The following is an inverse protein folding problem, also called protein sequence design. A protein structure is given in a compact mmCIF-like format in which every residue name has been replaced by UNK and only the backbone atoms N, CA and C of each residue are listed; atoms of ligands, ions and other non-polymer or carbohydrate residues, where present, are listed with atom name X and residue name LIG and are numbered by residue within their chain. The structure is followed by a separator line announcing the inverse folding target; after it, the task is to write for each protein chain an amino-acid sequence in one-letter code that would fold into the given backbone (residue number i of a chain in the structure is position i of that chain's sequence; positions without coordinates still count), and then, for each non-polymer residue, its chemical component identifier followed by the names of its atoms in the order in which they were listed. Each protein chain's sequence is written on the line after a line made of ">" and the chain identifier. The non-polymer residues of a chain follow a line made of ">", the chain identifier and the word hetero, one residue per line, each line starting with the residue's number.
data_IF_256379924463
#
_entry.id   IF_256379924463
#
_cell.length_a   1.000
_cell.length_b   1.000
_cell.length_c   1.000
_cell.angle_alpha   90.00
_cell.angle_beta   90.00
_cell.angle_gamma   90.00
#
_symmetry.space_group_name_H-M   'P 1'
#
loop_
_entity.id
_entity.type
_entity.pdbx_description
1 polymer ?
#
# COMPACT_ATOMS: atom_id res chain seq x y z
N UNK A 1 6.53 -20.49 -45.89
CA UNK A 1 6.84 -19.34 -45.32
C UNK A 1 5.29 -19.16 -44.24
N UNK A 2 5.77 -19.33 -43.21
CA UNK A 2 4.62 -19.19 -42.30
C UNK A 2 3.58 -17.61 -43.14
N UNK A 3 2.15 -17.64 -42.60
CA UNK A 3 1.37 -16.65 -42.84
C UNK A 3 1.98 -15.56 -41.99
N UNK A 4 1.59 -14.57 -42.34
CA UNK A 4 1.85 -13.15 -41.56
C UNK A 4 1.00 -13.05 -40.69
N UNK A 5 -0.15 -13.27 -40.21
CA UNK A 5 -0.86 -13.01 -39.32
C UNK A 5 0.02 -14.00 -37.89
N UNK A 6 -0.02 -15.27 -38.66
CA UNK A 6 0.38 -16.16 -37.68
C UNK A 6 1.49 -15.68 -37.21
N UNK A 7 2.20 -15.65 -37.90
CA UNK A 7 3.71 -14.53 -37.10
C UNK A 7 3.17 -13.10 -36.18
N UNK A 8 2.71 -12.56 -36.81
CA UNK A 8 2.23 -11.58 -35.76
C UNK A 8 1.71 -11.84 -34.27
N UNK A 9 0.78 -12.90 -34.69
CA UNK A 9 0.51 -13.38 -33.01
C UNK A 9 1.30 -14.18 -32.41
N UNK A 10 2.12 -14.88 -32.70
CA UNK A 10 3.09 -15.49 -32.35
C UNK A 10 4.25 -14.05 -32.06
N UNK A 11 4.31 -13.27 -32.34
CA UNK A 11 5.12 -11.99 -32.03
C UNK A 11 4.65 -11.56 -30.83
N UNK A 12 3.26 -11.15 -31.10
CA UNK A 12 2.27 -10.00 -29.87
C UNK A 12 2.87 -11.34 -28.40
N UNK A 13 2.16 -12.71 -28.44
CA UNK A 13 2.39 -13.72 -27.59
C UNK A 13 3.53 -13.79 -27.06
N UNK A 14 4.17 -14.10 -27.43
CA UNK A 14 5.86 -13.70 -27.15
C UNK A 14 6.35 -12.51 -26.34
N UNK A 15 6.06 -11.37 -27.12
CA UNK A 15 6.25 -10.29 -26.86
C UNK A 15 5.45 -9.71 -25.02
N UNK A 16 4.14 -10.23 -24.73
CA UNK A 16 3.20 -9.86 -23.65
C UNK A 16 3.71 -11.09 -22.65
N UNK A 17 3.49 -12.02 -22.65
CA UNK A 17 4.86 -13.15 -22.10
C UNK A 17 5.76 -13.12 -21.17
N UNK A 18 6.70 -12.18 -21.69
CA UNK A 18 7.85 -11.99 -21.21
C UNK A 18 8.60 -10.74 -22.18
N UNK A 19 8.07 -9.59 -20.81
CA UNK A 19 8.92 -8.32 -20.83
C UNK A 19 10.14 -8.00 -22.43
N UNK A 20 11.24 -8.89 -21.68
CA UNK A 20 12.63 -8.93 -22.41
C UNK A 20 12.75 -9.23 -23.61
N UNK A 21 11.67 -10.26 -24.31
CA UNK A 21 11.42 -10.68 -25.29
C UNK A 21 10.79 -9.75 -26.16
N UNK A 22 10.08 -9.04 -25.49
CA UNK A 22 9.45 -7.66 -26.19
C UNK A 22 10.47 -6.93 -26.74
N UNK A 23 11.38 -6.49 -26.16
CA UNK A 23 12.43 -5.69 -26.55
C UNK A 23 13.29 -6.40 -27.55
N UNK A 24 13.58 -7.47 -27.66
CA UNK A 24 14.40 -8.66 -28.38
C UNK A 24 13.53 -8.58 -29.89
N UNK A 25 12.57 -8.43 -29.69
CA UNK A 25 11.77 -8.76 -31.24
C UNK A 25 12.11 -7.63 -31.90
N UNK A 26 12.24 -6.46 -31.21
CA UNK A 26 11.79 -4.82 -31.69
C UNK A 26 13.58 -4.91 -32.41
N UNK A 27 14.66 -5.61 -32.28
CA UNK A 27 15.64 -5.37 -33.41
C UNK A 27 15.41 -6.84 -34.48
N UNK A 28 14.41 -7.09 -34.61
CA UNK A 28 14.38 -8.29 -35.63
C UNK A 28 14.07 -7.94 -37.28
N UNK A 29 13.23 -6.89 -37.00
CA UNK A 29 12.43 -6.51 -38.15
C UNK A 29 11.61 -5.42 -38.03
N UNK A 30 11.27 -3.84 -39.12
CA UNK A 30 10.00 -3.14 -38.51
C UNK A 30 9.04 -3.70 -38.27
N UNK A 31 7.92 -5.09 -38.64
CA UNK A 31 7.31 -5.72 -38.33
C UNK A 31 7.24 -6.23 -37.22
N UNK A 32 8.29 -7.10 -36.68
CA UNK A 32 8.56 -7.21 -35.18
C UNK A 32 8.69 -6.50 -34.33
N UNK A 33 8.90 -5.29 -34.75
CA UNK A 33 8.90 -3.93 -33.94
C UNK A 33 7.45 -3.19 -33.53
N UNK A 34 6.91 -3.46 -34.87
CA UNK A 34 5.29 -2.93 -34.78
C UNK A 34 4.29 -3.69 -33.86
N UNK A 35 4.33 -4.94 -34.30
CA UNK A 35 3.67 -6.31 -33.30
C UNK A 35 4.03 -6.13 -31.80
N UNK A 36 5.34 -5.73 -31.19
CA UNK A 36 5.62 -5.59 -29.75
C UNK A 36 5.64 -4.47 -29.61
N UNK A 37 4.97 -3.31 -30.14
CA UNK A 37 5.40 -1.92 -29.53
C UNK A 37 4.61 -1.61 -28.20
N UNK A 38 2.92 -2.29 -28.14
CA UNK A 38 1.89 -2.01 -26.67
C UNK A 38 2.71 -2.78 -26.08
N UNK A 39 3.41 -3.78 -25.88
CA UNK A 39 4.30 -5.04 -24.97
C UNK A 39 4.98 -4.31 -24.01
N UNK A 40 6.17 -3.68 -25.18
CA UNK A 40 7.45 -2.89 -23.90
C UNK A 40 6.75 -1.56 -23.85
N UNK A 41 5.54 -1.23 -23.92
CA UNK A 41 5.26 0.05 -22.94
C UNK A 41 4.37 0.13 -22.09
N UNK A 42 3.84 -1.73 -21.78
CA UNK A 42 3.04 -2.14 -20.82
C UNK A 42 3.61 -1.98 -19.79
N UNK A 43 5.38 -2.23 -19.70
CA UNK A 43 5.82 -2.39 -18.25
C UNK A 43 7.11 -1.67 -18.58
N UNK A 44 7.07 -0.58 -17.62
CA UNK A 44 8.45 0.62 -17.50
C UNK A 44 9.58 0.33 -16.39
N UNK A 45 10.57 -0.19 -16.66
CA UNK A 45 11.43 -0.32 -15.34
C UNK A 45 12.09 0.86 -15.89
N UNK A 46 12.59 1.86 -14.61
CA UNK A 46 13.76 3.18 -15.01
C UNK A 46 14.82 3.17 -13.87
N UNK A 47 15.66 2.54 -13.69
CA UNK A 47 16.68 2.08 -13.24
C UNK A 47 18.39 3.56 -13.01
N UNK A 48 17.87 4.42 -13.96
CA UNK A 48 19.00 5.66 -13.76
C UNK A 48 18.40 6.87 -14.67
N UNK A 49 18.84 7.71 -13.79
CA UNK A 49 18.82 9.14 -13.79
C UNK A 49 18.54 9.57 -15.08
N UNK A 50 19.32 9.24 -15.98
CA UNK A 50 19.45 9.91 -17.32
C UNK A 50 18.03 8.97 -18.30
N UNK A 51 18.18 7.79 -18.34
CA UNK A 51 16.78 7.44 -18.46
C UNK A 51 15.47 7.84 -18.19
N UNK A 52 15.43 8.08 -17.01
CA UNK A 52 13.96 9.02 -16.61
C UNK A 52 14.18 10.82 -17.15
N UNK A 53 15.21 11.06 -17.33
CA UNK A 53 15.37 12.55 -17.89
C UNK A 53 15.05 12.23 -19.65
N UNK A 54 15.46 11.18 -20.04
CA UNK A 54 15.05 10.87 -21.82
C UNK A 54 13.83 10.29 -21.74
N UNK A 55 12.89 9.71 -20.85
CA UNK A 55 11.74 9.59 -20.96
C UNK A 55 10.62 10.59 -20.64
N UNK A 56 11.16 11.78 -19.86
CA UNK A 56 10.52 13.22 -19.60
C UNK A 56 10.63 13.64 -21.02
N UNK A 57 11.56 14.43 -21.29
CA UNK A 57 12.05 14.29 -22.59
C UNK A 57 11.20 13.85 -23.89
N UNK A 58 11.09 12.63 -23.87
CA UNK A 58 10.07 12.32 -24.65
C UNK A 58 8.66 12.38 -25.21
N UNK A 59 8.30 12.59 -23.92
CA UNK A 59 6.46 12.86 -23.50
C UNK A 59 6.47 13.94 -23.56
N UNK A 60 7.47 14.99 -23.33
CA UNK A 60 7.14 16.60 -23.40
C UNK A 60 7.07 16.72 -24.78
N UNK A 61 7.92 16.19 -25.47
CA UNK A 61 7.86 16.08 -27.16
C UNK A 61 6.90 15.96 -28.01
N UNK A 62 6.02 14.69 -27.25
CA UNK A 62 5.11 13.80 -28.11
C UNK A 62 3.66 14.72 -27.68
N UNK A 63 3.87 15.19 -26.62
CA UNK A 63 2.49 16.84 -26.37
C UNK A 63 2.58 17.49 -27.38
N UNK A 64 3.87 18.24 -27.21
CA UNK A 64 4.06 19.45 -28.00
C UNK A 64 4.24 19.26 -29.62
N UNK A 65 4.27 18.13 -29.84
CA UNK A 65 4.33 17.95 -31.67
C UNK A 65 3.35 16.80 -31.69
N UNK A 66 2.79 16.99 -33.10
CA UNK A 66 1.55 16.58 -33.57
C UNK A 66 1.87 16.17 -34.69
N UNK A 67 3.42 15.50 -34.89
CA UNK A 67 4.52 14.75 -35.78
C UNK A 67 4.25 13.41 -35.53
N UNK A 68 4.63 12.65 -37.12
CA UNK A 68 4.48 11.33 -36.86
C UNK A 68 5.05 10.09 -36.22
N UNK A 69 3.79 9.69 -35.48
CA UNK A 69 4.33 8.87 -34.44
C UNK A 69 5.38 7.98 -34.68
N UNK A 70 6.87 7.80 -33.94
CA UNK A 70 7.85 7.08 -34.05
C UNK A 70 7.39 5.06 -34.15
N UNK A 71 7.83 4.46 -35.12
CA UNK A 71 7.51 2.94 -35.42
C UNK A 71 7.39 2.08 -33.74
N UNK A 72 8.46 2.62 -33.27
CA UNK A 72 8.34 2.38 -31.55
C UNK A 72 7.77 2.34 -30.38
N UNK A 73 6.79 3.48 -31.30
CA UNK A 73 5.87 3.90 -30.33
C UNK A 73 4.24 3.10 -30.23
N UNK A 74 3.71 2.65 -29.46
CA UNK A 74 1.96 1.84 -29.49
C UNK A 74 0.75 3.17 -29.83
N UNK A 75 1.34 4.52 -29.99
CA UNK A 75 0.41 5.65 -30.10
C UNK A 75 0.84 7.03 -29.93
N UNK A 76 0.31 7.95 -30.10
CA UNK A 76 0.27 9.45 -29.81
C UNK A 76 1.04 10.02 -28.33
N UNK A 77 -0.27 8.64 -27.95
CA UNK A 77 0.00 8.75 -26.05
C UNK A 77 0.65 7.58 -25.53
N UNK A 78 2.13 7.27 -25.56
CA UNK A 78 2.32 5.75 -25.19
C UNK A 78 2.49 5.81 -23.99
N UNK A 79 2.27 6.63 -22.83
CA UNK A 79 1.97 6.47 -21.75
C UNK A 79 0.47 5.50 -21.28
N UNK A 80 -0.49 5.77 -22.34
CA UNK A 80 -1.91 4.73 -22.08
C UNK A 80 -1.98 3.54 -22.01
N UNK A 81 -0.68 3.08 -22.66
CA UNK A 81 -0.72 1.39 -22.49
C UNK A 81 0.35 1.02 -21.75
N UNK A 82 0.92 1.62 -20.77
CA UNK A 82 1.45 1.59 -19.44
C UNK A 82 0.79 1.29 -18.44
N UNK A 83 0.78 -0.17 -17.96
CA UNK A 83 0.05 -0.78 -17.00
C UNK A 83 0.91 -0.95 -15.59
N UNK A 84 2.32 -1.00 -15.40
CA UNK A 84 3.35 -1.22 -14.42
C UNK A 84 4.58 -0.19 -14.72
N UNK A 85 4.84 0.63 -13.46
CA UNK A 85 6.03 1.60 -13.81
C UNK A 85 6.42 1.83 -12.23
N UNK A 86 7.96 1.31 -13.07
CA UNK A 86 8.85 0.97 -11.75
C UNK A 86 10.18 2.26 -11.59
N UNK A 87 10.76 2.76 -10.86
CA UNK A 87 11.24 4.10 -10.74
C UNK A 87 12.27 3.36 -9.59
N UNK A 88 13.65 3.48 -9.93
CA UNK A 88 14.50 3.23 -8.77
C UNK A 88 15.70 3.48 -9.08
N UNK A 89 16.36 4.81 -9.48
CA UNK A 89 17.25 5.67 -10.10
C UNK A 89 18.45 5.14 -9.08
N UNK A 90 19.70 4.28 -9.31
CA UNK A 90 20.79 3.67 -9.05
C UNK A 90 21.53 5.15 -8.79
N UNK A 91 22.19 5.55 -7.28
CA UNK A 91 22.25 6.78 -7.14
C UNK A 91 23.94 6.34 -7.50
N UNK A 92 25.00 7.10 -8.37
CA UNK A 92 26.27 6.69 -7.91
C UNK A 92 27.03 8.42 -7.23
N UNK A 93 26.40 9.50 -6.92
CA UNK A 93 26.84 10.13 -6.50
C UNK A 93 25.73 11.17 -5.79
N UNK A 94 24.50 11.62 -7.04
CA UNK A 94 23.64 12.42 -6.36
C UNK A 94 22.47 11.59 -6.08
N UNK A 95 21.30 12.28 -5.22
CA UNK A 95 20.02 11.76 -5.32
C UNK A 95 19.00 12.57 -6.45
N UNK A 96 17.87 11.87 -6.79
CA UNK A 96 17.35 12.40 -7.78
C UNK A 96 16.07 14.18 -7.65
N UNK A 97 15.88 14.56 -6.34
CA UNK A 97 15.72 15.77 -5.86
C UNK A 97 16.56 16.81 -6.36
N UNK A 98 17.70 16.15 -5.99
CA UNK A 98 18.95 17.44 -6.31
C UNK A 98 19.32 17.43 -7.41
N UNK A 99 19.02 15.96 -8.33
CA UNK A 99 19.59 15.97 -9.52
C UNK A 99 18.52 16.83 -10.53
N UNK A 100 17.19 16.65 -10.43
CA UNK A 100 16.09 17.57 -10.91
C UNK A 100 16.19 19.01 -10.66
N UNK A 101 16.70 19.09 -9.75
CA UNK A 101 16.98 21.03 -8.93
C UNK A 101 18.40 21.39 -10.19
N UNK A 102 19.77 20.20 -10.28
CA UNK A 102 20.29 21.58 -10.64
C UNK A 102 20.27 20.98 -12.54
N UNK A 103 19.25 20.28 -12.78
CA UNK A 103 18.77 20.39 -14.21
C UNK A 103 18.82 22.11 -15.24
N UNK A 104 19.52 22.14 -16.04
CA UNK A 104 19.51 23.68 -17.27
C UNK A 104 17.94 24.01 -17.42
N UNK A 105 17.62 25.64 -17.26
CA UNK A 105 16.72 25.80 -17.57
C UNK A 105 16.71 25.03 -19.40
N UNK A 106 16.76 24.88 -20.40
CA UNK A 106 17.05 24.48 -21.21
C UNK A 106 15.96 22.94 -21.11
N UNK A 107 16.68 22.09 -20.12
CA UNK A 107 16.62 20.73 -19.82
C UNK A 107 15.00 20.54 -19.10
N UNK A 108 14.97 21.60 -18.09
CA UNK A 108 13.48 21.83 -17.58
C UNK A 108 12.57 22.31 -18.65
N UNK A 109 12.58 22.60 -19.45
CA UNK A 109 11.28 23.63 -20.56
C UNK A 109 11.21 22.39 -21.36
N UNK A 110 12.16 21.27 -21.90
CA UNK A 110 12.01 20.63 -22.72
C UNK A 110 11.38 19.03 -21.97
N UNK A 111 11.40 19.23 -20.85
CA UNK A 111 10.68 18.15 -20.47
C UNK A 111 9.34 18.67 -19.53
N UNK A 112 8.69 17.33 -18.88
CA UNK A 112 7.59 17.18 -18.46
C UNK A 112 7.99 17.58 -16.62
N UNK A 113 7.02 18.12 -16.53
CA UNK A 113 7.89 18.68 -14.46
C UNK A 113 7.20 17.19 -14.04
N UNK A 114 8.26 17.25 -12.76
CA UNK A 114 8.07 16.03 -11.46
C UNK A 114 6.61 16.38 -11.14
N UNK A 115 5.86 17.00 -11.06
CA UNK A 115 4.66 17.29 -10.59
C UNK A 115 3.07 17.02 -11.94
N UNK A 116 3.65 16.91 -12.78
CA UNK A 116 2.71 16.19 -13.74
C UNK A 116 3.20 14.70 -14.43
N UNK A 117 4.15 14.11 -13.61
CA UNK A 117 4.73 13.32 -14.67
C UNK A 117 4.07 12.06 -14.05
N UNK A 118 3.25 11.60 -12.97
CA UNK A 118 2.67 10.20 -12.85
C UNK A 118 1.03 10.95 -13.48
N UNK A 119 1.11 11.52 -13.61
CA UNK A 119 -0.57 12.11 -14.25
C UNK A 119 -0.58 11.70 -15.68
N UNK A 120 0.55 11.32 -16.54
CA UNK A 120 0.32 11.20 -17.96
C UNK A 120 0.34 9.24 -17.88
N UNK A 121 0.20 8.48 -16.70
CA UNK A 121 -0.22 6.76 -17.14
C UNK A 121 -1.63 6.98 -15.56
N UNK A 122 -2.68 7.37 -17.04
CA UNK A 122 -3.61 7.62 -16.60
C UNK A 122 -4.07 5.88 -16.11
N UNK A 123 -3.59 4.76 -16.70
CA UNK A 123 -3.87 3.25 -16.87
C UNK A 123 -2.94 2.57 -16.10
N UNK A 124 -2.68 3.42 -14.93
CA UNK A 124 -1.67 2.74 -13.82
C UNK A 124 -2.21 1.54 -13.48
N UNK A 125 -1.47 0.24 -13.12
CA UNK A 125 -2.48 -0.58 -12.27
C UNK A 125 -1.31 -1.19 -11.53
N UNK A 126 -0.01 -0.89 -11.50
CA UNK A 126 1.37 -1.58 -10.57
C UNK A 126 2.30 -0.48 -10.17
N UNK A 127 2.34 0.81 -9.54
CA UNK A 127 3.25 1.77 -9.40
C UNK A 127 4.35 1.34 -8.06
N UNK A 128 5.98 0.97 -8.57
CA UNK A 128 7.09 1.18 -7.65
C UNK A 128 7.44 2.50 -7.48
N UNK A 129 8.07 3.27 -6.53
CA UNK A 129 9.06 4.09 -6.35
C UNK A 129 9.72 3.88 -5.32
N UNK A 130 11.11 4.19 -5.71
CA UNK A 130 12.40 4.37 -4.59
C UNK A 130 12.01 5.63 -3.64
N UNK A 131 13.24 5.59 -2.78
CA UNK A 131 12.72 6.59 -1.88
C UNK A 131 12.64 8.13 -2.39
N UNK A 132 13.87 8.18 -3.28
CA UNK A 132 13.82 9.78 -3.85
C UNK A 132 13.09 9.75 -5.11
N UNK A 133 12.71 9.23 -5.90
CA UNK A 133 11.75 8.89 -6.78
C UNK A 133 10.13 9.28 -5.65
N UNK A 134 9.65 8.32 -4.49
CA UNK A 134 8.49 8.92 -3.42
C UNK A 134 8.39 10.20 -3.26
N UNK A 135 9.71 10.89 -3.10
CA UNK A 135 9.64 12.07 -2.87
C UNK A 135 9.32 13.35 -3.96
N UNK A 136 10.04 13.13 -5.06
CA UNK A 136 10.22 13.90 -5.95
C UNK A 136 8.67 14.07 -6.95
N UNK A 137 8.08 12.68 -7.04
CA UNK A 137 6.74 12.39 -7.81
C UNK A 137 5.22 12.13 -6.44
N UNK A 138 5.61 12.84 -5.36
CA UNK A 138 4.34 12.79 -4.09
C UNK A 138 3.28 14.00 -4.49
N UNK A 139 3.70 14.55 -5.16
CA UNK A 139 2.33 16.18 -5.88
C UNK A 139 1.69 14.98 -6.76
N UNK A 140 2.06 14.23 -8.03
CA UNK A 140 1.63 13.53 -9.20
C UNK A 140 0.95 12.06 -8.65
N UNK A 141 1.82 11.92 -7.49
CA UNK A 141 0.66 10.21 -7.07
C UNK A 141 -0.66 10.38 -6.95
N UNK A 142 -1.31 11.43 -6.43
CA UNK A 142 -2.62 11.87 -6.05
C UNK A 142 -3.51 11.84 -7.49
N UNK A 143 -2.72 12.01 -8.50
CA UNK A 143 -3.83 12.39 -9.58
C UNK A 143 -3.35 11.00 -10.49
N UNK A 144 -3.21 9.65 -10.01
CA UNK A 144 -4.06 8.28 -10.49
C UNK A 144 -4.13 7.58 -9.51
N UNK A 145 -4.68 6.31 -9.90
CA UNK A 145 -5.13 5.40 -9.02
C UNK A 145 -4.45 4.03 -9.39
N UNK A 146 -3.26 3.83 -9.01
CA UNK A 146 -3.28 2.36 -8.92
C UNK A 146 -3.88 1.10 -8.44
N UNK A 147 -3.85 -0.05 -8.38
CA UNK A 147 -4.11 -1.07 -8.24
C UNK A 147 -3.12 -2.08 -6.73
N UNK A 148 -2.00 -1.76 -6.96
CA UNK A 148 -0.72 -1.96 -6.43
C UNK A 148 0.25 -0.63 -6.55
N UNK A 149 0.74 -0.67 -5.28
CA UNK A 149 1.75 0.52 -4.80
C UNK A 149 2.50 0.08 -4.32
N UNK A 150 3.86 0.01 -4.57
CA UNK A 150 5.07 0.11 -3.74
C UNK A 150 6.03 1.10 -3.49
N UNK A 151 6.41 1.39 -2.46
CA UNK A 151 6.84 2.66 -1.56
C UNK A 151 8.25 2.73 -0.86
N UNK A 152 9.35 3.15 -1.56
CA UNK A 152 10.42 2.92 0.11
C UNK A 152 10.22 4.44 0.40
N UNK A 153 10.30 3.88 2.23
CA UNK A 153 9.99 5.26 2.40
C UNK A 153 11.24 5.35 3.88
N UNK A 154 11.61 6.84 4.16
CA UNK A 154 12.89 6.87 4.38
C UNK A 154 12.56 8.03 6.32
N UNK A 155 11.49 7.21 6.73
CA UNK A 155 10.81 7.88 7.83
C UNK A 155 10.31 9.46 8.18
N UNK A 156 10.13 9.72 6.92
CA UNK A 156 9.00 11.54 6.51
C UNK A 156 7.69 10.79 6.78
N UNK A 157 6.80 10.60 8.04
CA UNK A 157 5.84 10.35 7.99
C UNK A 157 4.78 12.00 7.47
N UNK A 158 5.65 12.51 7.43
CA UNK A 158 4.52 13.66 7.30
C UNK A 158 4.43 13.94 5.48
N UNK A 159 5.69 13.20 4.66
CA UNK A 159 5.09 12.85 3.31
C UNK A 159 4.26 11.54 2.89
N UNK A 160 4.34 10.61 3.53
CA UNK A 160 3.58 10.01 3.65
C UNK A 160 1.95 10.47 4.05
N UNK A 161 1.76 10.97 5.13
CA UNK A 161 0.64 11.48 5.23
C UNK A 161 -0.07 12.40 4.52
N UNK A 162 0.82 13.16 3.37
CA UNK A 162 0.50 14.19 2.52
C UNK A 162 0.27 13.40 1.68
N UNK A 163 0.33 12.38 1.20
CA UNK A 163 -0.34 11.34 -0.28
C UNK A 163 -1.17 10.49 0.43
N UNK A 164 -1.21 9.78 1.53
CA UNK A 164 -2.13 9.10 1.73
C UNK A 164 -3.47 10.05 2.91
N UNK A 165 -3.87 11.25 2.20
CA UNK A 165 -4.98 11.90 2.53
C UNK A 165 -6.16 11.18 3.47
N UNK A 166 -6.63 11.32 4.45
CA UNK A 166 -7.91 10.93 4.61
C UNK A 166 -9.13 11.04 3.71
N UNK A 167 -9.80 10.36 3.92
CA UNK A 167 -11.43 10.80 3.48
C UNK A 167 -11.86 11.33 4.61
N UNK A 168 -12.70 12.68 4.45
CA UNK A 168 -12.65 13.72 3.51
C UNK A 168 -11.43 14.91 3.68
N UNK A 169 -11.00 15.82 2.74
CA UNK A 169 -10.53 16.56 2.71
C UNK A 169 -10.30 17.88 3.68
N UNK A 170 -9.35 18.19 4.25
CA UNK A 170 -9.31 19.23 4.86
C UNK A 170 -9.37 20.94 4.47
N UNK A 171 -9.35 20.88 3.17
CA UNK A 171 -9.83 22.18 2.84
C UNK A 171 -11.82 22.40 2.20
N UNK A 172 -12.35 21.19 2.83
CA UNK A 172 -13.96 20.98 2.92
C UNK A 172 -14.22 22.34 3.97
N UNK A 173 -14.97 23.31 3.84
CA UNK A 173 -15.10 24.36 5.17
C UNK A 173 -16.18 23.24 6.10
N UNK A 174 -15.89 23.80 7.48
CA UNK A 174 -16.30 23.03 7.99
C UNK A 174 -17.98 23.23 8.14
N UNK A 175 -18.77 21.84 7.86
CA UNK A 175 -20.11 22.00 7.80
C UNK A 175 -20.50 21.38 6.35
N UNK A 176 -19.43 21.39 5.22
CA UNK A 176 -19.78 20.59 4.06
C UNK A 176 -19.38 19.02 4.10
N UNK A 177 -20.41 18.13 5.14
CA UNK A 177 -19.71 17.23 5.39
C UNK A 177 -20.71 15.98 4.89
N UNK A 178 -20.64 16.12 3.15
CA UNK A 178 -21.46 15.62 2.62
C UNK A 178 -20.71 14.92 2.02
N UNK A 179 -20.46 13.28 1.86
CA UNK A 179 -20.04 12.07 0.93
C UNK A 179 -20.88 12.44 0.02
N UNK A 180 -20.07 12.58 -0.69
CA UNK A 180 -21.12 12.96 -2.25
C UNK A 180 -21.40 11.97 -2.77
N UNK A 181 -22.54 11.39 -2.89
CA UNK A 181 -23.58 10.15 -3.79
C UNK A 181 -22.67 9.43 -4.80
N UNK A 182 -21.52 10.00 -5.43
CA UNK A 182 -20.73 10.15 -6.53
C UNK A 182 -19.48 9.39 -6.34
N UNK A 183 -19.07 9.33 -4.84
CA UNK A 183 -17.64 8.60 -4.56
C UNK A 183 -17.81 7.03 -5.01
N UNK A 184 -18.63 6.68 -5.94
CA UNK A 184 -18.61 5.09 -6.57
C UNK A 184 -17.66 5.94 -7.89
N UNK A 185 -17.86 6.87 -8.82
CA UNK A 185 -18.02 7.25 -9.79
C UNK A 185 -16.80 8.62 -9.79
N UNK A 186 -16.65 8.94 -8.41
CA UNK A 186 -15.36 9.78 -8.37
C UNK A 186 -14.52 9.84 -7.50
N UNK A 187 -14.38 8.64 -6.46
CA UNK A 187 -13.70 8.74 -5.50
C UNK A 187 -11.94 9.15 -5.99
N UNK A 188 -11.77 10.75 -5.49
CA UNK A 188 -10.23 11.39 -6.42
C UNK A 188 -9.40 10.41 -5.86
N UNK A 189 -8.37 10.17 -6.72
CA UNK A 189 -6.89 9.91 -6.77
C UNK A 189 -6.56 8.25 -6.18
N UNK A 190 -5.15 8.67 -5.67
CA UNK A 190 -4.41 7.45 -5.18
C UNK A 190 -5.31 6.14 -4.49
N UNK A 191 -6.31 6.38 -3.62
CA UNK A 191 -7.11 5.40 -2.73
C UNK A 191 -8.55 4.74 -3.74
N UNK A 192 -8.41 5.16 -5.03
CA UNK A 192 -9.39 4.44 -5.59
C UNK A 192 -9.50 3.01 -6.14
N UNK A 193 -8.70 2.67 -6.58
CA UNK A 193 -8.58 1.39 -7.39
C UNK A 193 -7.25 0.62 -5.88
N UNK A 194 -6.96 1.08 -5.08
CA UNK A 194 -5.96 0.64 -4.08
C UNK A 194 -6.25 -0.62 -3.62
N UNK A 195 -5.99 -1.63 -3.89
CA UNK A 195 -6.01 -3.23 -3.03
C UNK A 195 -5.10 -3.41 -2.42
N UNK A 196 -3.25 -3.44 -3.05
CA UNK A 196 -2.12 -3.66 -2.48
C UNK A 196 -1.38 -2.73 -2.20
N UNK A 197 -0.85 -2.73 -0.88
CA UNK A 197 -0.05 -1.76 -0.67
C UNK A 197 1.57 -2.45 -0.04
N UNK A 198 2.76 -1.68 -0.66
CA UNK A 198 3.98 -2.85 0.10
C UNK A 198 4.55 -1.35 0.39
N UNK A 199 5.04 -1.12 1.70
CA UNK A 199 5.66 -0.32 2.31
C UNK A 199 7.54 -0.86 2.76
N UNK A 200 8.50 -0.25 2.29
CA UNK A 200 9.68 -0.60 2.65
C UNK A 200 10.21 0.49 3.46
N UNK A 201 10.26 0.33 4.72
CA UNK A 201 11.10 0.92 6.05
C UNK A 201 12.33 0.98 5.49
N UNK A 202 13.15 2.21 5.50
CA UNK A 202 14.74 2.06 5.55
C UNK A 202 15.10 3.39 6.03
N UNK A 203 15.76 3.06 7.15
CA UNK A 203 16.26 4.45 7.69
C UNK A 203 17.50 5.29 6.99
N UNK A 204 17.89 6.16 6.40
CA UNK A 204 18.66 6.57 5.72
C UNK A 204 19.94 6.97 6.79
N UNK A 205 19.73 7.42 7.70
CA UNK A 205 20.83 7.36 8.57
C UNK A 205 21.52 6.76 9.32
N UNK A 206 20.42 5.25 9.62
CA UNK A 206 21.16 4.14 9.77
C UNK A 206 20.39 2.69 9.51
N UNK A 207 22.06 1.89 8.84
CA UNK A 207 21.64 1.01 7.68
C UNK A 207 20.88 -0.32 9.43
N UNK A 208 21.43 -0.49 10.36
CA UNK A 208 21.51 -1.22 11.48
C UNK A 208 19.85 -0.63 12.31
N UNK A 209 18.86 0.15 11.56
CA UNK A 209 17.87 0.65 12.11
C UNK A 209 16.87 0.28 11.51
N UNK A 210 15.59 -0.13 11.79
CA UNK A 210 14.12 0.22 10.82
C UNK A 210 13.47 1.26 11.15
N UNK A 211 12.29 1.30 10.74
CA UNK A 211 11.52 2.37 11.22
C UNK A 211 10.73 2.04 12.10
N UNK A 212 9.77 2.77 12.41
CA UNK A 212 8.23 2.17 13.32
C UNK A 212 6.98 2.15 12.09
N UNK A 213 6.28 1.05 12.37
CA UNK A 213 5.31 0.69 11.68
C UNK A 213 4.40 2.41 11.89
N UNK A 214 4.09 2.89 10.55
CA UNK A 214 3.12 4.01 10.69
C UNK A 214 1.50 4.09 10.71
N UNK A 215 1.26 3.36 11.58
CA UNK A 215 0.49 2.97 11.89
C UNK A 215 -0.87 3.71 11.99
N UNK A 216 -1.31 5.00 12.31
CA UNK A 216 -1.57 5.97 12.19
C UNK A 216 -2.34 6.96 11.26
N UNK A 217 -1.18 5.91 9.67
CA UNK A 217 -1.35 6.54 8.35
C UNK A 217 -1.89 5.77 7.50
N UNK A 218 -1.86 4.00 7.85
CA UNK A 218 -2.19 3.06 7.20
C UNK A 218 -2.92 2.59 7.38
N UNK A 219 -3.61 2.35 9.16
CA UNK A 219 -4.72 1.90 9.37
C UNK A 219 -6.09 2.15 8.89
N UNK A 220 -5.95 3.83 8.33
CA UNK A 220 -7.24 4.54 7.53
C UNK A 220 -7.29 4.25 6.14
N UNK A 221 -6.80 3.37 5.28
CA UNK A 221 -6.26 3.05 4.01
C UNK A 221 -6.88 1.58 4.18
N UNK A 222 -7.05 0.72 5.29
CA UNK A 222 -7.44 -0.75 5.37
C UNK A 222 -9.20 -0.40 5.22
N UNK A 223 -9.55 -1.39 4.15
CA UNK A 223 -10.59 -1.99 4.53
C UNK A 223 -11.05 -2.49 5.42
N UNK A 224 -12.43 -2.35 6.03
CA UNK A 224 -13.15 -2.63 7.14
C UNK A 224 -12.19 -1.74 8.98
N UNK A 225 -11.57 -0.98 8.13
CA UNK A 225 -10.89 -0.04 9.68
C UNK A 225 -11.83 1.56 9.82
N UNK A 226 -12.40 1.30 10.90
CA UNK A 226 -13.02 2.05 11.46
C UNK A 226 -12.51 3.57 12.23
N UNK A 227 -10.91 3.87 11.54
CA UNK A 227 -10.35 4.81 12.17
C UNK A 227 -10.77 5.56 11.60
N UNK A 228 -10.76 7.21 12.38
CA UNK A 228 -10.90 8.29 11.57
C UNK A 228 -10.23 8.55 10.41
N UNK A 229 -10.56 8.75 9.18
CA UNK A 229 -9.97 9.48 7.87
C UNK A 229 -10.05 7.85 6.86
N UNK A 230 -10.81 6.54 7.35
CA UNK A 230 -10.92 5.43 6.82
C UNK A 230 -12.27 5.83 5.88
N UNK A 231 -12.69 4.90 5.24
CA UNK A 231 -13.91 5.06 3.99
C UNK A 231 -14.76 4.27 4.59
N UNK A 232 -15.12 3.34 5.79
CA UNK A 232 -16.14 2.93 6.67
C UNK A 232 -16.55 4.07 7.66
N UNK A 233 -15.64 4.47 8.16
CA UNK A 233 -15.64 5.94 9.46
C UNK A 233 -16.42 6.88 8.49
N UNK A 234 -15.48 7.20 7.57
CA UNK A 234 -16.20 8.65 6.29
C UNK A 234 -18.04 8.39 6.01
N UNK A 235 -17.86 7.05 5.70
CA UNK A 235 -19.10 6.75 4.63
C UNK A 235 -20.35 6.10 6.36
N UNK A 236 -20.00 5.89 7.17
CA UNK A 236 -21.33 5.59 8.31
C UNK A 236 -21.78 6.86 9.21
N UNK A 237 -20.21 7.74 9.14
CA UNK A 237 -20.21 8.99 10.40
C UNK A 237 -20.95 9.78 9.05
N UNK A 238 -21.14 9.81 8.18
CA UNK A 238 -21.42 10.67 6.90
C UNK A 238 -22.94 10.90 6.63
N UNK A 239 -23.04 9.51 6.50
CA UNK A 239 -24.16 9.34 5.68
C UNK A 239 -25.56 9.28 6.24
N UNK A 240 -25.56 9.73 7.60
CA UNK A 240 -26.84 9.84 9.05
C UNK A 240 -28.21 11.03 8.25
N UNK A 241 -27.81 12.04 7.17
CA UNK A 241 -28.36 12.45 6.95
C UNK A 241 -29.12 12.70 5.33
N UNK A 242 -28.85 11.10 4.53
CA UNK A 242 -29.44 11.35 3.12
C UNK A 242 -30.04 10.00 2.84
N UNK A 243 -31.52 10.43 1.96
CA UNK A 243 -32.25 9.65 1.51
C UNK A 243 -31.36 8.12 0.82
N UNK A 244 -31.27 7.17 1.02
CA UNK A 244 -31.27 5.82 0.17
C UNK A 244 -31.12 5.19 -1.11
N UNK A 245 -30.23 6.31 -1.87
CA UNK A 245 -29.99 6.40 -2.84
C UNK A 245 -29.75 4.57 -3.64
N UNK A 246 -30.10 3.20 -3.29
CA UNK A 246 -29.74 2.83 -4.16
C UNK A 246 -29.71 2.69 -5.44
N UNK A 247 -28.74 3.24 -5.61
CA UNK A 247 -28.24 3.53 -7.28
C UNK A 247 -27.45 2.00 -7.12
N UNK A 248 -27.96 1.27 -8.16
CA UNK A 248 -27.93 -0.10 -8.88
C UNK A 248 -26.83 -0.01 -10.04
N UNK A 249 -26.14 0.93 -10.44
CA UNK A 249 -25.57 1.18 -11.09
C UNK A 249 -24.15 0.52 -11.01
N UNK A 250 -23.96 -0.37 -11.46
CA UNK A 250 -22.51 -1.22 -11.01
C UNK A 250 -21.41 -0.99 -12.36
N UNK A 251 -21.88 0.28 -12.21
CA UNK A 251 -20.89 0.61 -13.61
C UNK A 251 -19.25 0.72 -13.23
N UNK A 252 -18.54 0.78 -12.33
CA UNK A 252 -17.42 0.66 -12.05
C UNK A 252 -16.62 -0.68 -11.32
N UNK A 253 -16.64 -1.70 -12.51
CA UNK A 253 -15.63 -3.18 -11.64
C UNK A 253 -14.36 -3.09 -11.20
N UNK A 254 -14.01 -1.40 -10.90
CA UNK A 254 -12.82 -1.22 -10.54
C UNK A 254 -12.33 -0.75 -9.22
N UNK A 255 -13.77 0.18 -8.87
CA UNK A 255 -13.83 0.75 -7.62
C UNK A 255 -13.64 -0.04 -6.26
N UNK A 256 -12.56 0.27 -5.18
CA UNK A 256 -12.36 -0.50 -3.97
C UNK A 256 -12.51 -0.02 -2.59
N UNK A 257 -12.51 -0.30 -2.03
CA UNK A 257 -13.42 0.44 -0.46
C UNK A 257 -11.84 0.85 0.34
N UNK A 258 -10.87 -0.05 -0.29
CA UNK A 258 -9.53 0.33 0.48
C UNK A 258 -8.07 -1.22 0.56
N UNK A 259 -7.89 -0.89 1.06
CA UNK A 259 -6.08 -1.57 0.77
C UNK A 259 -6.49 -2.94 1.48
N UNK A 260 -6.60 -3.97 0.79
CA UNK A 260 -6.76 -5.68 1.19
C UNK A 260 -5.73 -6.46 1.78
N UNK A 261 -4.51 -5.62 1.31
CA UNK A 261 -3.62 -6.45 1.44
C UNK A 261 -2.59 -5.66 1.74
N UNK A 262 -2.00 -5.64 2.85
CA UNK A 262 -0.81 -4.30 3.50
C UNK A 262 0.42 -5.25 4.25
N UNK A 263 1.24 -4.32 2.97
CA UNK A 263 2.56 -5.59 3.43
C UNK A 263 3.64 -4.58 3.91
N UNK A 264 4.25 -4.50 5.04
CA UNK A 264 5.41 -3.42 5.48
C UNK A 264 6.75 -4.26 5.90
N UNK A 265 7.71 -3.91 4.91
CA UNK A 265 9.18 -4.33 5.23
C UNK A 265 9.86 -3.59 5.89
N UNK A 266 10.89 -3.65 7.11
CA UNK A 266 11.68 -2.89 7.77
C UNK A 266 12.63 -3.72 8.13
N UNK A 267 14.17 -3.26 8.36
CA UNK A 267 15.48 -4.10 8.78
C UNK A 267 15.23 -3.88 10.38
N UNK A 268 14.09 -3.62 11.32
CA UNK A 268 13.98 -3.73 12.32
C UNK A 268 12.89 -3.02 12.66
N UNK A 269 11.95 -3.37 13.22
CA UNK A 269 11.06 -2.60 13.97
C UNK A 269 11.46 -1.93 14.98
N UNK A 270 11.49 -0.63 15.18
CA UNK A 270 12.17 0.23 16.19
C UNK A 270 11.19 0.25 17.35
N UNK A 271 11.46 0.20 18.20
CA UNK A 271 11.30 0.26 19.92
C UNK A 271 9.98 1.06 19.68
N UNK A 272 8.70 -0.39 20.43
CA UNK A 272 7.78 -0.41 21.21
C UNK A 272 7.78 -1.70 22.16
N UNK A 273 7.58 -2.07 23.37
CA UNK A 273 7.53 -3.47 23.67
C UNK A 273 6.25 -4.21 22.82
N UNK A 274 7.02 -5.35 22.82
CA UNK A 274 5.90 -5.83 21.65
C UNK A 274 3.84 -6.07 21.97
N UNK A 275 4.15 -5.24 22.96
CA UNK A 275 2.79 -5.33 24.25
C UNK A 275 2.05 -3.98 23.14
N UNK A 276 2.87 -2.85 23.14
CA UNK A 276 2.54 -1.89 22.40
C UNK A 276 2.30 -1.90 21.01
N UNK A 277 3.03 -2.61 20.44
CA UNK A 277 2.77 -3.12 18.85
C UNK A 277 1.65 -3.99 18.33
N UNK A 278 1.49 -5.20 19.81
CA UNK A 278 0.12 -6.08 19.44
C UNK A 278 -1.20 -4.80 20.09
N UNK A 279 -0.93 -4.07 20.99
CA UNK A 279 -2.08 -3.39 21.47
C UNK A 279 -2.68 -2.84 20.26
N UNK A 280 -1.49 -1.95 19.69
CA UNK A 280 -2.10 -0.88 18.34
C UNK A 280 -2.23 -1.83 17.19
N UNK A 281 -2.12 -3.21 16.93
CA UNK A 281 -2.31 -4.03 16.16
C UNK A 281 -4.12 -4.24 16.24
N UNK A 282 -4.75 -4.35 17.09
CA UNK A 282 -6.44 -3.77 17.44
C UNK A 282 -7.16 -3.67 16.40
N UNK A 283 -7.12 -2.52 15.51
CA UNK A 283 -7.72 -2.08 14.08
C UNK A 283 -7.92 -3.26 13.09
N UNK A 284 -7.22 -4.24 13.54
CA UNK A 284 -6.62 -5.46 12.00
C UNK A 284 -7.41 -6.51 12.84
N UNK A 285 -7.62 -6.47 13.97
CA UNK A 285 -8.22 -7.61 14.50
C UNK A 285 -9.61 -7.64 14.78
N UNK A 286 -10.14 -6.65 14.87
CA UNK A 286 -11.56 -6.40 14.86
C UNK A 286 -12.12 -6.46 13.28
N UNK A 287 -13.44 -7.00 12.95
CA UNK A 287 -14.72 -7.04 11.66
C UNK A 287 -15.48 -6.80 12.11
N UNK A 288 -16.37 -5.39 11.50
CA UNK A 288 -17.66 -5.81 11.51
C UNK A 288 -18.33 -7.24 11.50
N UNK A 289 -19.62 -7.13 11.77
CA UNK A 289 -20.66 -8.43 11.42
C UNK A 289 -21.40 -8.05 11.56
N UNK A 290 -22.32 -8.37 10.08
CA UNK A 290 -23.27 -7.92 10.11
C UNK A 290 -24.93 -9.38 9.72
N UNK A 291 -24.16 -10.92 10.22
CA UNK A 291 -24.87 -11.57 9.52
C UNK A 291 -23.62 -12.22 8.71
N UNK A 292 -24.04 -13.92 7.85
CA UNK A 292 -24.09 -14.57 7.06
C UNK A 292 -24.13 -14.14 5.54
N UNK A 293 -25.19 -13.36 5.08
CA UNK A 293 -25.65 -13.44 3.75
C UNK A 293 -25.73 -12.05 3.10
N UNK A 294 -24.36 -10.99 3.61
CA UNK A 294 -24.49 -9.59 3.24
C UNK A 294 -23.17 -9.27 2.63
N UNK A 295 -22.36 -9.90 2.34
CA UNK A 295 -20.99 -10.44 1.41
C UNK A 295 -20.54 -8.66 0.84
N UNK A 296 -22.20 -8.59 -0.44
CA UNK A 296 -22.27 -7.15 -1.23
C UNK A 296 -22.07 -6.03 -0.29
N UNK A 297 -23.16 -6.05 0.52
CA UNK A 297 -23.23 -4.52 1.53
C UNK A 297 -21.86 -4.38 1.91
N UNK A 298 -21.65 -5.72 2.79
CA UNK A 298 -19.96 -5.25 3.16
C UNK A 298 -18.83 -4.45 2.94
N UNK A 299 -18.99 -5.32 1.08
CA UNK A 299 -18.03 -4.29 -0.07
C UNK A 299 -18.55 -3.08 -0.13
N UNK A 300 -19.70 -3.06 -0.67
CA UNK A 300 -20.42 -1.47 -0.85
C UNK A 300 -19.51 -0.61 0.15
N UNK A 301 -19.89 -0.42 1.55
CA UNK A 301 -20.09 0.17 2.86
C UNK A 301 -18.27 0.22 3.04
N UNK A 302 -17.75 -1.10 2.65
CA UNK A 302 -16.23 -0.47 3.09
C UNK A 302 -16.38 -1.24 4.27
N UNK A 303 -17.05 -2.05 5.00
CA UNK A 303 -16.84 -2.74 5.86
C UNK A 303 -15.86 -4.58 5.62
N UNK A 304 -15.67 -4.47 4.72
CA UNK A 304 -15.12 -5.45 3.89
C UNK A 304 -13.74 -6.39 5.23
N UNK A 305 -13.41 -7.19 4.77
CA UNK A 305 -11.98 -7.66 6.00
C UNK A 305 -10.83 -7.19 5.18
N UNK A 306 -9.77 -6.79 5.43
CA UNK A 306 -8.62 -6.59 5.44
C UNK A 306 -8.22 -8.45 5.59
N UNK A 307 -7.74 -8.99 4.08
CA UNK A 307 -7.47 -10.30 3.52
C UNK A 307 -5.76 -10.78 4.11
N UNK A 308 -4.75 -9.73 4.29
CA UNK A 308 -3.63 -10.28 5.05
C UNK A 308 -3.04 -8.82 5.31
N UNK A 309 -2.02 -8.95 6.18
CA UNK A 309 -1.41 -8.15 7.16
C UNK A 309 0.23 -8.83 6.69
N UNK A 310 1.20 -8.61 6.04
CA UNK A 310 2.25 -8.97 6.21
C UNK A 310 3.12 -7.78 7.07
N UNK A 311 3.72 -8.25 8.11
CA UNK A 311 4.95 -7.69 9.11
C UNK A 311 6.15 -8.56 8.89
N UNK A 312 7.36 -7.85 7.61
CA UNK A 312 8.42 -8.71 7.54
C UNK A 312 9.44 -7.88 8.36
N UNK A 313 10.70 -8.32 8.10
CA UNK A 313 11.80 -8.15 8.52
C UNK A 313 13.29 -8.43 7.17
N UNK A 314 13.68 -7.43 6.72
CA UNK A 314 14.73 -7.81 5.77
C UNK A 314 15.88 -8.58 6.65
N UNK A 315 16.66 -9.35 5.51
CA UNK A 315 17.55 -10.45 6.52
C UNK A 315 18.44 -10.03 5.76
N UNK A 316 19.75 -9.82 6.81
CA UNK A 316 20.87 -9.00 6.21
C UNK A 316 21.42 -10.36 6.10
N UNK A 317 21.91 -10.20 4.45
CA UNK A 317 22.89 -11.07 3.59
C UNK A 317 24.32 -11.65 4.14
N UNK A 318 24.57 -12.26 4.40
CA UNK A 318 25.78 -12.59 4.65
C UNK A 318 26.90 -11.50 4.58
N UNK A 319 27.08 -10.01 3.55
CA UNK A 319 28.15 -9.63 3.44
C UNK A 319 28.05 -8.37 4.22
N UNK A 320 27.40 -8.36 5.38
CA UNK A 320 26.89 -6.92 6.08
C UNK A 320 28.11 -7.26 7.75
N UNK A 321 28.52 -8.11 7.66
CA UNK A 321 29.33 -8.27 8.99
C UNK A 321 30.14 -7.39 9.56
N UNK A 322 31.35 -7.05 8.44
CA UNK A 322 32.28 -6.20 8.07
C UNK A 322 31.76 -5.02 8.61
N UNK A 323 30.58 -4.48 7.66
CA UNK A 323 30.21 -2.74 7.99
C UNK A 323 29.51 -2.61 9.43
N UNK A 324 28.66 -3.87 10.02
CA UNK A 324 28.23 -3.87 10.79
C UNK A 324 29.52 -2.98 12.11
N UNK A 325 30.59 -4.26 11.76
CA UNK A 325 31.58 -3.55 12.80
C UNK A 325 32.54 -1.82 13.20
N UNK A 326 32.45 -1.54 11.90
CA UNK A 326 32.66 0.14 12.05
C UNK A 326 31.29 1.06 11.80
N UNK A 327 30.51 0.36 11.75
CA UNK A 327 29.08 1.23 11.83
C UNK A 327 28.57 1.06 13.30
N UNK A 328 28.89 -0.14 13.79
CA UNK A 328 28.76 -0.37 15.75
C UNK A 328 30.14 0.65 16.08
N UNK A 329 30.82 0.77 15.91
CA UNK A 329 32.12 1.77 16.34
C UNK A 329 31.92 3.22 16.62
N UNK A 330 31.34 3.83 14.66
CA UNK A 330 30.76 5.17 14.75
C UNK A 330 29.65 5.40 15.72
N UNK A 331 28.54 4.51 15.83
CA UNK A 331 27.32 5.01 16.84
C UNK A 331 27.65 4.92 18.44
N UNK A 332 28.52 4.14 18.12
CA UNK A 332 29.10 3.66 19.83
C UNK A 332 30.58 4.82 20.37
N UNK A 333 30.70 5.26 19.27
CA UNK A 333 31.59 6.60 19.35
C UNK A 333 30.78 7.89 19.56
N UNK A 334 29.37 8.10 19.13
CA UNK A 334 28.07 9.53 18.98
C UNK A 334 27.71 9.31 20.64
N UNK A 335 28.03 8.22 21.36
CA UNK A 335 27.53 8.01 22.86
C UNK A 335 28.23 9.01 23.81
N UNK A 336 29.00 9.93 23.64
CA UNK A 336 30.00 10.71 24.10
C UNK A 336 28.93 12.53 23.93
N UNK A 337 28.37 12.36 22.45
CA UNK A 337 28.30 14.27 22.27
C UNK A 337 26.29 14.05 22.76
N UNK A 338 26.13 14.58 24.01
CA UNK A 338 25.22 15.34 24.90
C UNK A 338 23.70 15.00 23.93
N UNK A 339 23.32 13.73 23.49
CA UNK A 339 22.44 13.50 23.29
C UNK A 339 21.84 12.22 23.49
N UNK A 340 20.57 12.05 23.89
CA UNK A 340 20.00 10.68 24.45
C UNK A 340 20.44 9.66 23.49
N UNK A 341 21.49 8.14 23.92
CA UNK A 341 22.15 7.16 23.44
C UNK A 341 20.76 6.76 22.28
N UNK A 342 21.42 6.87 20.82
CA UNK A 342 20.44 5.70 20.14
C UNK A 342 21.10 4.39 20.39
N UNK A 343 19.98 3.35 21.09
CA UNK A 343 20.57 2.28 21.96
C UNK A 343 21.33 1.49 20.68
N UNK A 344 22.08 0.65 21.01
CA UNK A 344 23.00 -0.11 20.14
C UNK A 344 22.62 -1.15 20.05
N UNK A 345 21.76 -1.19 21.74
CA UNK A 345 21.29 -2.56 22.34
C UNK A 345 19.74 -2.49 21.79
N UNK A 346 19.13 -3.55 20.98
CA UNK A 346 18.03 -4.02 21.38
C UNK A 346 17.24 -3.98 22.60
N UNK A 347 16.97 -3.46 23.34
CA UNK A 347 16.34 -4.05 24.37
C UNK A 347 15.49 -4.98 24.65
N UNK A 348 16.03 -6.53 23.55
CA UNK A 348 15.80 -7.67 23.57
C UNK A 348 16.66 -7.91 24.83
N UNK A 349 16.32 -8.16 25.90
CA UNK A 349 16.47 -9.17 27.32
C UNK A 349 16.66 -10.27 26.94
N UNK A 350 17.99 -10.98 27.00
CA UNK A 350 19.11 -12.41 27.42
C UNK A 350 18.35 -13.18 26.44
N UNK A 351 17.25 -13.51 25.69
CA UNK A 351 16.89 -14.67 25.04
C UNK A 351 17.40 -15.12 23.66
N UNK A 352 18.23 -14.13 22.87
CA UNK A 352 18.85 -14.07 22.12
C UNK A 352 19.87 -15.46 22.05
N UNK A 353 20.63 -15.89 23.34
CA UNK A 353 21.27 -16.98 23.83
C UNK A 353 20.19 -18.29 23.34
N UNK A 354 19.02 -18.31 22.94
CA UNK A 354 17.93 -18.91 23.19
C UNK A 354 17.62 -19.54 21.70
N UNK A 355 17.49 -18.54 20.78
CA UNK A 355 16.97 -18.55 19.43
C UNK A 355 17.86 -18.27 18.56
N UNK A 356 17.58 -18.99 17.57
CA UNK A 356 18.95 -19.17 16.16
C UNK A 356 19.11 -17.74 15.38
N UNK A 357 17.94 -16.63 15.78
CA UNK A 357 18.20 -15.08 15.46
C UNK A 357 17.31 -14.36 15.99
N UNK A 358 17.73 -13.10 15.88
CA UNK A 358 17.19 -12.00 16.81
C UNK A 358 15.92 -11.59 16.36
N UNK A 359 15.64 -12.21 15.56
CA UNK A 359 14.05 -12.19 14.52
C UNK A 359 13.33 -12.97 15.07
N UNK A 360 13.51 -14.26 15.30
CA UNK A 360 12.96 -15.25 16.08
C UNK A 360 12.18 -14.80 17.61
N UNK A 361 13.41 -14.08 18.20
CA UNK A 361 13.05 -13.69 19.04
C UNK A 361 11.49 -12.50 19.36
N UNK A 362 11.79 -11.76 17.89
CA UNK A 362 10.30 -10.36 18.05
C UNK A 362 9.48 -11.01 17.28
N UNK A 363 9.73 -12.63 16.88
CA UNK A 363 8.45 -12.80 16.33
C UNK A 363 7.58 -13.62 17.68
N UNK A 364 8.80 -14.36 18.64
CA UNK A 364 7.70 -15.29 19.89
C UNK A 364 7.28 -14.06 19.92
N UNK A 365 7.97 -13.15 20.86
CA UNK A 365 7.54 -11.91 21.39
C UNK A 365 6.79 -11.16 21.20
N UNK A 366 6.41 -11.57 20.08
CA UNK A 366 5.23 -10.09 19.40
C UNK A 366 4.03 -11.41 19.39
N UNK A 367 4.17 -12.40 19.14
CA UNK A 367 2.85 -13.69 19.36
C UNK A 367 2.60 -13.99 20.98
N UNK A 368 3.29 -13.95 21.38
CA UNK A 368 3.08 -14.02 23.11
C UNK A 368 2.02 -12.72 23.81
N UNK A 369 2.87 -11.30 23.19
CA UNK A 369 2.54 -10.42 23.98
C UNK A 369 0.74 -10.48 23.00
N UNK A 370 0.79 -10.59 21.79
CA UNK A 370 -0.58 -11.38 21.39
C UNK A 370 -1.44 -11.61 21.77
N UNK A 371 -1.15 -13.32 22.38
CA UNK A 371 -1.63 -14.39 23.14
C UNK A 371 -2.45 -13.47 24.47
N UNK A 372 -1.30 -13.22 25.03
CA UNK A 372 -1.70 -12.12 26.16
C UNK A 372 -2.80 -11.08 26.56
N UNK A 373 -2.32 -10.49 25.39
CA UNK A 373 -3.86 -9.66 25.42
C UNK A 373 -5.02 -9.69 24.71
N UNK A 374 -5.06 -10.91 23.85
CA UNK A 374 -6.20 -11.27 23.17
C UNK A 374 -6.81 -12.61 23.26
N UNK A 375 -6.35 -13.45 24.19
CA UNK A 375 -6.49 -14.88 24.70
C UNK A 375 -7.00 -16.11 23.75
N UNK A 376 -5.95 -16.10 22.57
CA UNK A 376 -5.37 -16.96 21.30
C UNK A 376 -4.61 -18.26 22.24
N UNK A 377 -5.14 -19.15 22.40
CA UNK A 377 -4.94 -20.28 21.95
C UNK A 377 -4.99 -20.82 20.92
N UNK A 378 -3.71 -21.07 19.90
CA UNK A 378 -3.87 -21.81 18.94
C UNK A 378 -5.19 -23.20 18.79
N UNK A 379 -5.99 -23.64 17.90
CA UNK A 379 -6.83 -24.12 18.06
C UNK A 379 -5.96 -25.49 18.29
N UNK A 380 -6.78 -26.06 19.43
CA UNK A 380 -6.44 -27.76 19.80
C UNK A 380 -6.98 -28.65 18.71
N UNK A 381 -5.92 -29.37 18.27
CA UNK A 381 -6.99 -30.24 16.83
C UNK A 381 -7.53 -31.39 17.57
N UNK A 382 -8.92 -30.75 17.22
CA UNK A 382 -10.32 -31.84 17.70
C UNK A 382 -11.09 -30.94 18.03
N UNK A 383 -11.70 -29.65 18.26
CA UNK A 383 -12.54 -29.32 18.52
C UNK A 383 -13.43 -28.17 17.79
N UNK A 384 -14.74 -28.23 17.66
CA UNK A 384 -15.75 -27.38 16.35
C UNK A 384 -16.17 -26.45 17.27
N UNK A 385 -15.19 -25.05 16.74
CA UNK A 385 -15.98 -23.80 16.64
C UNK A 385 -16.54 -23.63 17.87
N UNK A 386 -16.27 -23.00 18.56
CA UNK A 386 -16.67 -22.32 19.39
C UNK A 386 -15.53 -21.30 20.70
N UNK A 387 -14.72 -20.41 20.11
CA UNK A 387 -13.64 -19.51 20.77
C UNK A 387 -14.51 -19.11 22.27
N UNK A 388 -14.09 -20.08 23.16
CA UNK A 388 -14.09 -19.28 24.88
C UNK A 388 -13.13 -18.49 24.81
N UNK A 389 -12.99 -17.50 24.43
CA UNK A 389 -12.19 -16.79 24.15
C UNK A 389 -11.99 -15.37 25.47
N UNK A 390 -11.49 -16.29 26.56
CA UNK A 390 -11.54 -15.62 28.23
C UNK A 390 -10.34 -14.15 28.43
N UNK A 391 -10.23 -13.06 27.01
CA UNK A 391 -9.63 -12.23 27.13
C UNK A 391 -9.97 -11.06 27.39
N UNK A 392 -9.29 -10.16 28.23
CA UNK A 392 -9.45 -9.01 28.60
C UNK A 392 -10.01 -8.00 27.44
N UNK A 393 -9.39 -8.32 26.46
CA UNK A 393 -9.51 -7.34 25.15
C UNK A 393 -10.58 -7.89 24.71
N UNK A 394 -10.85 -8.96 24.34
CA UNK A 394 -11.81 -9.64 23.46
C UNK A 394 -13.71 -8.96 24.05
N UNK A 395 -13.43 -9.01 25.20
CA UNK A 395 -14.60 -8.53 25.96
C UNK A 395 -15.12 -7.15 25.66
N UNK A 396 -13.80 -6.49 25.59
CA UNK A 396 -14.12 -4.97 25.26
C UNK A 396 -14.06 -4.70 23.74
N UNK A 397 -13.75 -5.40 23.19
CA UNK A 397 -13.75 -5.28 21.13
C UNK A 397 -15.01 -5.73 20.80
N UNK A 398 -16.03 -6.45 21.61
CA UNK A 398 -17.17 -7.29 21.68
C UNK A 398 -18.22 -6.11 22.76
N UNK A 399 -17.79 -5.40 23.26
CA UNK A 399 -18.42 -4.01 23.36
C UNK A 399 -18.21 -3.03 23.06
N UNK A 400 -17.31 -2.54 22.26
CA UNK A 400 -16.73 -1.37 21.93
C UNK A 400 -15.78 -0.86 22.74
N UNK A 401 -14.58 -0.27 22.11
CA UNK A 401 -13.56 0.24 23.25
C UNK A 401 -13.62 1.77 23.69
N UNK A 402 -14.36 2.55 22.21
CA UNK A 402 -14.42 3.83 22.79
C UNK A 402 -15.53 4.63 22.17
N UNK A 403 -15.87 5.61 22.81
CA UNK A 403 -17.33 6.03 22.62
C UNK A 403 -17.58 6.37 21.38
N UNK A 404 -16.27 6.29 20.15
CA UNK A 404 -16.60 6.65 18.67
C UNK A 404 -16.47 5.02 17.79
N UNK A 405 -16.07 4.34 18.36
CA UNK A 405 -16.32 3.21 18.08
C UNK A 405 -17.44 2.21 18.36
N UNK A 406 -18.35 3.19 19.19
CA UNK A 406 -19.36 2.85 20.28
C UNK A 406 -20.51 3.32 18.80
N UNK A 407 -20.07 4.58 18.71
CA UNK A 407 -20.95 5.64 17.62
C UNK A 407 -20.77 5.43 16.21
N UNK A 408 -19.90 4.60 15.45
CA UNK A 408 -19.26 3.60 14.46
C UNK A 408 -20.42 2.61 14.26
N UNK A 409 -20.56 1.97 15.49
CA UNK A 409 -20.93 0.40 15.40
C UNK A 409 -22.97 0.59 15.54
N UNK A 410 -23.35 2.08 16.14
CA UNK A 410 -24.64 2.57 16.10
C UNK A 410 -24.81 2.87 14.84
N UNK A 411 -24.12 3.89 14.23
CA UNK A 411 -24.20 3.60 12.92
C UNK A 411 -24.50 2.89 12.13
N UNK A 412 -23.96 1.93 11.97
CA UNK A 412 -23.49 0.88 11.15
C UNK A 412 -24.99 -0.24 11.35
N UNK A 413 -25.85 -0.04 12.94
CA UNK A 413 -26.34 -0.58 13.19
C UNK A 413 -27.98 0.34 12.39
N UNK A 414 -28.02 1.18 12.56
CA UNK A 414 -29.13 1.85 11.88
C UNK A 414 -28.99 2.11 10.28
N UNK A 415 -27.93 2.03 9.56
CA UNK A 415 -28.15 2.04 8.19
C UNK A 415 -28.22 0.11 7.59
N UNK A 416 -27.70 -0.52 8.28
CA UNK A 416 -27.92 -2.11 8.16
C UNK A 416 -29.24 -2.16 8.28
N UNK A 417 -30.28 -1.61 9.76
CA UNK A 417 -31.96 -1.63 9.93
C UNK A 417 -32.41 -1.01 8.87
N UNK A 418 -31.86 0.17 8.38
CA UNK A 418 -32.80 0.73 7.04
C UNK A 418 -32.47 -0.40 5.68
N UNK A 419 -31.44 -0.08 5.56
CA UNK A 419 -31.29 -0.97 4.39
C UNK A 419 -32.10 -2.52 4.36
N UNK A 420 -32.33 -3.36 5.60
CA UNK A 420 -32.71 -4.89 5.87
C UNK A 420 -34.18 -4.15 5.62
N UNK A 421 -34.52 -3.25 6.13
CA UNK A 421 -35.70 -2.94 6.19
C UNK A 421 -36.35 -2.72 4.51
N UNK A 422 -36.01 -2.18 3.94
CA UNK A 422 -36.09 -2.11 2.77
C UNK A 422 -36.36 -3.12 1.76
N UNK A 423 -35.49 -3.85 1.97
CA UNK A 423 -35.14 -5.44 1.69
C UNK A 423 -36.12 -6.28 1.66
N UNK A 424 -36.57 -6.60 2.77
CA UNK A 424 -37.30 -8.25 3.33
C UNK A 424 -38.36 -7.29 3.89
N UNK A 425 -38.38 -6.35 4.47
CA UNK A 425 -39.90 -5.96 4.94
C UNK A 425 -40.49 -6.89 6.52
N UNK A 426 -39.69 -7.52 7.29
CA UNK A 426 -40.13 -8.69 8.00
C UNK A 426 -38.36 -8.41 8.81
N UNK A 427 -38.63 -8.45 10.63
CA UNK A 427 -37.71 -8.79 11.62
C UNK A 427 -37.30 -10.29 12.30
N UNK A 428 -36.24 -10.47 12.30
CA UNK A 428 -35.82 -10.63 13.18
C UNK A 428 -34.20 -10.15 13.24
N UNK A 429 -33.62 -9.10 13.60
CA UNK A 429 -32.09 -8.81 13.09
C UNK A 429 -30.76 -9.18 14.41
N UNK A 430 -30.31 -9.63 13.95
CA UNK A 430 -28.93 -9.81 14.67
C UNK A 430 -28.27 -8.74 14.69
N UNK A 431 -28.08 -8.33 15.67
CA UNK A 431 -27.38 -6.83 16.02
C UNK A 431 -25.89 -6.65 15.65
N UNK A 432 -25.60 -5.75 15.10
CA UNK A 432 -24.39 -5.80 14.37
C UNK A 432 -23.08 -5.70 15.68
N UNK A 433 -22.07 -5.87 15.75
CA UNK A 433 -21.34 -6.16 16.37
C UNK A 433 -19.83 -6.39 15.72
N UNK A 434 -18.89 -6.11 16.85
CA UNK A 434 -17.70 -6.39 15.98
C UNK A 434 -17.25 -7.95 16.48
N UNK A 435 -16.57 -8.40 15.45
CA UNK A 435 -16.39 -10.32 15.69
C UNK A 435 -14.75 -9.78 15.21
N UNK A 436 -14.37 -10.87 16.62
CA UNK A 436 -13.17 -11.02 16.36
C UNK A 436 -12.12 -11.90 15.48
N UNK A 437 -11.21 -11.54 14.47
CA UNK A 437 -10.47 -12.95 13.87
C UNK A 437 -8.99 -12.94 14.38
N UNK A 438 -8.95 -14.71 14.20
CA UNK A 438 -7.96 -15.04 14.34
C UNK A 438 -7.02 -14.36 13.79
N UNK A 439 -5.16 -13.97 14.12
CA UNK A 439 -3.92 -13.45 13.46
C UNK A 439 -3.58 -14.25 12.15
N UNK A 440 -3.61 -15.46 12.68
CA UNK A 440 -2.95 -17.31 11.77
C UNK A 440 -4.14 -16.71 10.49
N UNK A 441 -5.27 -16.34 10.64
CA UNK A 441 -6.06 -15.78 9.18
C UNK A 441 -5.44 -14.81 8.09
N UNK A 442 -4.73 -14.37 8.45
CA UNK A 442 -4.54 -12.81 7.57
C UNK A 442 -3.18 -12.10 8.33
N UNK A 443 -2.31 -12.05 9.37
CA UNK A 443 -1.35 -11.86 10.02
C UNK A 443 0.14 -12.32 9.63
N UNK A 444 1.12 -11.99 8.89
CA UNK A 444 2.24 -12.81 8.68
C UNK A 444 3.43 -11.86 8.87
N UNK A 445 3.92 -12.71 10.29
CA UNK A 445 5.37 -12.60 10.60
C UNK A 445 6.47 -13.09 9.84
N UNK A 446 7.44 -12.58 9.09
CA UNK A 446 8.69 -13.18 8.86
C UNK A 446 9.55 -12.51 8.23
N UNK A 447 11.15 -13.35 7.70
CA UNK A 447 11.96 -13.21 6.88
C UNK A 447 11.54 -12.54 5.58
N UNK A 448 11.77 -11.27 4.96
CA UNK A 448 11.68 -11.05 3.76
C UNK A 448 13.26 -11.01 3.04
N UNK A 449 13.56 -11.70 1.70
CA UNK A 449 14.47 -11.26 1.09
C UNK A 449 14.61 -9.53 0.61
N UNK A 450 16.51 -9.16 0.62
CA UNK A 450 16.28 -8.10 0.81
C UNK A 450 15.98 -7.21 -0.86
N UNK A 451 15.68 -8.54 -1.69
CA UNK A 451 15.77 -8.30 -2.95
C UNK A 451 14.55 -7.47 -3.76
N UNK A 452 14.75 -6.08 -4.33
CA UNK A 452 13.45 -5.51 -4.68
C UNK A 452 13.02 -6.69 -6.47
N UNK A 453 12.80 -8.11 -6.01
CA UNK A 453 12.46 -9.03 -6.75
C UNK A 453 11.48 -9.06 -7.41
N UNK A 454 10.61 -8.60 -8.19
CA UNK A 454 9.17 -8.50 -9.06
C UNK A 454 8.77 -9.78 -8.63
N UNK A 455 7.49 -9.82 -8.16
CA UNK A 455 6.59 -10.81 -7.67
C UNK A 455 5.38 -10.54 -8.41
#
# INVERSE_FOLDING_TARGET
>A
MLPIELLQNVFYQAAISDPKTAHRLAKVSHQACECSKVARWTHLTITSMDGLRELMKLLHHLRSSSAITPLSLPGIEPSFFTRSLSIHTETTSMDLITYLSELSDSDRKEMIHEHDFLSLFPNLDALNLGSAEFQAFSPSIQQISPTSLRLVYNGNETLLRSVFTPYPNANAARGAFTVPSSWKVKAPGLRRRLRYLHIIGIDPQSELTGLPFPMDVLEPLCVGSTSMGSFLHAYLVQNANMDIETSTDDSDPEWTPGVTYLRYDTRKFSYRPTDILASRLRPFFQQLNIGDEEDDLMTQIGASRLLQLDLRWLSSGPTLNTMEDEQRKKLNSAMFSGGWPRELRGAWTDRSMTHNSPYESFRYELSESIQSLYGWDPPSLGASQILTTEGAYVERIENGFSAKDRQVMDSAQSYISDVKLVRSGQYAMEPVSFRMRYPASFLHLGEAPVAFSDR
#
